data_IF_064166499926
#
_entry.id   IF_064166499926
#
_cell.length_a   1.000
_cell.length_b   1.000
_cell.length_c   1.000
_cell.angle_alpha   90.00
_cell.angle_beta   90.00
_cell.angle_gamma   90.00
#
_symmetry.space_group_name_H-M   'P 1'
#
loop_
_entity.id
_entity.type
_entity.pdbx_description
1 polymer ?
#
# COMPACT_ATOMS: atom_id res chain seq x y z
N UNK A 1 31.62 6.85 -25.01
CA UNK A 1 30.94 5.78 -26.05
C UNK A 1 30.65 4.44 -25.66
N UNK A 2 29.53 3.46 -25.72
CA UNK A 2 29.21 2.23 -25.91
C UNK A 2 29.74 1.67 -24.50
N UNK A 3 30.06 1.58 -23.36
CA UNK A 3 31.05 1.28 -21.99
C UNK A 3 29.78 1.89 -20.66
N UNK A 4 28.49 2.39 -20.85
CA UNK A 4 27.26 2.67 -19.67
C UNK A 4 25.99 2.19 -19.68
N UNK A 5 25.32 1.13 -21.04
CA UNK A 5 24.09 0.65 -21.12
C UNK A 5 24.51 -0.78 -21.39
N UNK A 6 24.33 -1.54 -19.87
CA UNK A 6 24.33 -3.19 -20.59
C UNK A 6 24.28 -3.95 -19.32
N UNK A 7 23.96 -3.46 -18.21
CA UNK A 7 23.40 -4.64 -16.82
C UNK A 7 22.18 -4.61 -16.68
N UNK A 8 21.38 -4.51 -18.01
CA UNK A 8 20.25 -4.80 -18.03
C UNK A 8 20.22 -6.68 -18.01
N UNK A 9 19.19 -7.20 -17.26
CA UNK A 9 19.37 -8.69 -17.21
C UNK A 9 20.00 -9.02 -15.84
N UNK A 10 19.18 -8.69 -14.29
CA UNK A 10 20.00 -9.85 -13.49
C UNK A 10 18.54 -10.49 -13.12
N UNK A 11 18.88 -11.49 -12.91
CA UNK A 11 17.84 -12.84 -13.12
C UNK A 11 17.73 -13.09 -11.56
N UNK A 12 17.02 -12.87 -10.60
CA UNK A 12 16.28 -13.87 -9.96
C UNK A 12 15.54 -15.08 -9.74
N UNK A 13 15.86 -16.41 -9.25
CA UNK A 13 15.05 -17.52 -9.61
C UNK A 13 13.77 -17.58 -8.96
N UNK A 14 13.29 -18.68 -10.14
CA UNK A 14 12.10 -18.72 -9.46
C UNK A 14 11.47 -18.84 -8.44
N UNK A 15 10.73 -18.20 -7.77
CA UNK A 15 9.93 -18.48 -6.66
C UNK A 15 8.60 -19.41 -6.82
N UNK A 16 8.60 -20.75 -6.84
CA UNK A 16 7.56 -21.45 -6.55
C UNK A 16 7.22 -21.22 -5.49
N UNK A 17 6.00 -21.66 -4.62
CA UNK A 17 5.04 -21.76 -3.80
C UNK A 17 5.59 -20.53 -2.35
N UNK A 18 4.31 -20.04 -1.99
CA UNK A 18 4.06 -19.87 -0.80
C UNK A 18 3.70 -20.89 -0.22
N UNK A 19 4.18 -20.57 1.48
CA UNK A 19 3.59 -21.05 2.72
C UNK A 19 4.28 -19.75 3.69
N UNK A 20 3.08 -19.41 4.68
CA UNK A 20 3.09 -19.17 5.68
C UNK A 20 3.34 -17.47 6.08
N UNK A 21 2.39 -16.59 6.12
CA UNK A 21 2.56 -15.83 6.81
C UNK A 21 2.44 -15.99 8.10
N UNK A 22 3.40 -16.25 9.06
CA UNK A 22 3.31 -16.44 10.42
C UNK A 22 5.16 -16.50 11.05
N UNK A 23 5.52 -15.16 11.48
CA UNK A 23 6.42 -14.81 12.21
C UNK A 23 6.55 -13.50 12.29
N UNK A 24 5.93 -12.76 13.40
CA UNK A 24 6.35 -11.35 13.72
C UNK A 24 7.80 -10.90 13.38
N UNK A 25 8.54 -10.11 12.55
CA UNK A 25 9.30 -9.49 12.52
C UNK A 25 9.94 -8.91 13.49
N UNK A 26 11.27 -8.96 13.92
CA UNK A 26 11.91 -8.19 15.21
C UNK A 26 11.02 -6.35 15.48
N UNK A 27 10.53 -5.99 14.21
CA UNK A 27 9.90 -4.97 14.99
C UNK A 27 8.27 -5.47 15.27
N UNK A 28 7.99 -6.56 15.33
CA UNK A 28 6.41 -6.56 15.90
C UNK A 28 5.85 -7.65 14.61
N UNK A 29 4.31 -8.03 15.16
CA UNK A 29 3.44 -8.62 14.33
C UNK A 29 2.95 -7.91 12.92
N UNK A 30 2.85 -9.14 11.81
CA UNK A 30 2.95 -7.73 10.24
C UNK A 30 3.74 -7.13 9.74
N UNK A 31 5.07 -6.78 10.58
CA UNK A 31 6.28 -5.56 10.37
C UNK A 31 7.15 -6.51 9.55
N UNK A 32 8.35 -6.13 9.03
CA UNK A 32 9.31 -6.58 8.45
C UNK A 32 10.30 -6.51 9.73
N UNK A 33 11.68 -7.08 9.38
CA UNK A 33 12.68 -7.22 10.00
C UNK A 33 13.60 -6.10 10.67
N UNK A 34 13.33 -4.93 10.08
CA UNK A 34 14.23 -4.00 10.30
C UNK A 34 13.39 -2.67 9.44
N UNK A 35 13.84 -1.45 10.28
CA UNK A 35 13.14 -0.21 9.80
C UNK A 35 13.34 0.17 8.31
N UNK A 36 14.47 -0.56 7.66
CA UNK A 36 14.66 -0.18 6.36
C UNK A 36 13.96 -0.49 5.31
N UNK A 37 13.35 -2.16 5.04
CA UNK A 37 12.43 -2.68 5.10
C UNK A 37 11.05 -1.92 4.77
N UNK A 38 10.60 -1.16 5.94
CA UNK A 38 9.17 -0.77 6.34
C UNK A 38 9.08 0.32 4.50
N UNK A 39 10.39 1.03 4.10
CA UNK A 39 9.99 1.96 2.62
C UNK A 39 10.45 1.27 1.20
N UNK A 40 10.79 -0.17 1.43
CA UNK A 40 10.64 -1.20 0.21
C UNK A 40 9.30 -1.55 -0.12
N UNK A 41 8.82 -0.70 -0.72
CA UNK A 41 7.55 -0.88 -1.26
C UNK A 41 7.46 -0.86 -2.54
N UNK A 42 8.87 -0.82 -3.45
CA UNK A 42 8.77 -1.08 -4.60
C UNK A 42 8.82 -2.18 -5.53
N UNK A 43 8.65 -3.41 -4.14
CA UNK A 43 8.83 -5.02 -4.60
C UNK A 43 7.11 -5.08 -5.11
N UNK A 44 5.91 -3.79 -4.96
CA UNK A 44 4.60 -4.42 -4.41
C UNK A 44 3.80 -3.40 -5.80
N UNK A 45 2.86 -4.15 -6.66
CA UNK A 45 2.43 -3.50 -7.19
C UNK A 45 1.34 -2.59 -7.12
N UNK A 46 1.34 -1.05 -7.86
CA UNK A 46 0.41 -0.13 -7.43
C UNK A 46 -0.73 -0.50 -7.74
N UNK A 47 -1.42 -1.22 -8.80
CA UNK A 47 -2.63 -1.52 -8.67
C UNK A 47 -2.22 -3.56 -9.55
N UNK A 48 -2.71 -4.13 -9.31
CA UNK A 48 -2.99 -5.21 -9.55
C UNK A 48 -4.52 -5.58 -10.53
N UNK A 49 -5.16 -5.68 -11.47
CA UNK A 49 -6.70 -4.98 -11.89
C UNK A 49 -6.90 -6.56 -12.09
N UNK A 50 -6.35 -7.52 -12.31
CA UNK A 50 -6.39 -9.13 -12.77
C UNK A 50 -6.89 -9.84 -11.49
N UNK A 51 -5.87 -9.52 -10.04
CA UNK A 51 -6.50 -10.14 -9.27
C UNK A 51 -7.43 -9.45 -8.28
N UNK A 52 -7.48 -8.00 -8.95
CA UNK A 52 -9.26 -7.45 -8.41
C UNK A 52 -9.92 -7.76 -8.78
N UNK A 53 -9.95 -8.32 -10.33
CA UNK A 53 -11.33 -8.49 -10.96
C UNK A 53 -11.72 -10.03 -10.60
N UNK A 54 -10.31 -11.37 -10.18
CA UNK A 54 -10.56 -12.25 -9.94
C UNK A 54 -11.23 -12.52 -8.32
N UNK A 55 -10.93 -11.05 -7.70
CA UNK A 55 -11.50 -11.22 -5.95
C UNK A 55 -12.87 -10.79 -6.39
N UNK A 56 -13.21 -10.47 -7.48
CA UNK A 56 -14.75 -9.80 -7.58
C UNK A 56 -15.42 -10.88 -8.79
N UNK A 57 -15.14 -11.94 -8.99
CA UNK A 57 -15.76 -13.01 -9.83
C UNK A 57 -15.99 -12.58 -10.82
N UNK A 58 -14.96 -12.39 -11.97
CA UNK A 58 -14.68 -11.54 -12.93
C UNK A 58 -15.59 -10.31 -13.59
N UNK A 59 -16.55 -9.68 -12.09
CA UNK A 59 -17.21 -8.81 -12.27
C UNK A 59 -16.37 -7.55 -13.11
N UNK A 60 -16.37 -6.94 -14.31
CA UNK A 60 -15.47 -6.06 -14.71
C UNK A 60 -16.26 -4.54 -14.79
N UNK A 61 -17.24 -4.57 -14.54
CA UNK A 61 -18.52 -3.36 -14.10
C UNK A 61 -18.38 -3.07 -12.67
N UNK A 62 -18.25 -4.54 -11.75
CA UNK A 62 -18.41 -4.05 -10.15
C UNK A 62 -17.13 -3.36 -10.02
N UNK A 63 -16.24 -3.86 -10.80
CA UNK A 63 -14.48 -3.23 -10.60
C UNK A 63 -14.64 -1.86 -10.79
N UNK A 64 -14.56 -1.57 -12.05
CA UNK A 64 -14.91 -0.08 -12.51
C UNK A 64 -15.82 0.96 -11.55
N UNK A 65 -16.69 0.23 -10.88
CA UNK A 65 -17.60 0.74 -10.12
C UNK A 65 -16.71 1.37 -8.46
N UNK A 66 -15.96 0.39 -8.29
CA UNK A 66 -15.69 0.17 -7.13
C UNK A 66 -14.07 1.11 -6.88
N UNK A 67 -13.80 1.00 -7.94
CA UNK A 67 -12.66 1.41 -8.50
C UNK A 67 -12.72 3.16 -8.61
N UNK A 68 -14.12 3.60 -8.93
CA UNK A 68 -14.08 4.85 -9.37
C UNK A 68 -14.76 5.98 -7.96
N UNK A 69 -15.54 4.91 -7.44
CA UNK A 69 -15.81 5.49 -6.03
C UNK A 69 -14.78 5.39 -4.98
N UNK A 70 -13.61 4.44 -5.18
CA UNK A 70 -12.71 4.51 -4.29
C UNK A 70 -11.86 6.23 -4.82
N UNK A 71 -11.68 6.41 -6.04
CA UNK A 71 -10.53 7.91 -6.64
C UNK A 71 -11.69 8.81 -6.32
N UNK A 72 -12.98 8.88 -6.23
CA UNK A 72 -13.71 9.89 -6.20
C UNK A 72 -14.50 10.16 -4.62
N UNK A 73 -14.37 9.48 -3.91
CA UNK A 73 -15.01 9.37 -2.66
C UNK A 73 -14.24 9.12 -1.47
N UNK A 74 -13.85 7.56 -1.44
CA UNK A 74 -13.68 6.98 -0.22
C UNK A 74 -11.84 7.46 0.15
N UNK A 75 -11.10 7.23 -1.12
CA UNK A 75 -9.75 7.70 -0.55
C UNK A 75 -9.44 9.38 -0.68
N UNK A 76 -10.31 10.08 -1.77
CA UNK A 76 -10.36 11.55 -0.79
C UNK A 76 -10.80 11.64 0.39
N UNK A 77 -11.92 11.56 1.03
CA UNK A 77 -12.28 11.64 2.28
C UNK A 77 -11.03 10.77 3.61
N UNK A 78 -10.72 9.88 3.18
CA UNK A 78 -9.49 9.58 4.44
C UNK A 78 -8.53 9.96 4.03
N UNK A 79 -7.75 10.53 2.58
CA UNK A 79 -7.07 11.22 2.93
C UNK A 79 -6.99 12.34 3.99
N UNK A 80 -8.43 13.06 3.51
CA UNK A 80 -8.67 14.43 4.00
C UNK A 80 -8.65 14.46 6.03
N UNK A 81 -9.03 13.08 6.47
CA UNK A 81 -9.16 12.57 8.02
C UNK A 81 -7.81 12.41 8.55
N UNK A 82 -7.53 11.63 7.40
CA UNK A 82 -5.37 11.67 8.19
C UNK A 82 -4.78 12.59 7.89
N UNK A 83 -5.04 13.93 7.14
CA UNK A 83 -4.07 15.23 6.43
C UNK A 83 -4.49 15.95 8.05
N UNK A 84 -5.74 15.81 8.66
CA UNK A 84 -6.48 16.55 10.04
C UNK A 84 -6.01 16.05 11.08
N UNK A 85 -5.63 14.49 11.33
CA UNK A 85 -5.34 14.13 12.49
C UNK A 85 -3.67 14.41 12.40
N UNK A 86 -2.96 14.28 11.28
CA UNK A 86 -1.66 14.64 11.59
C UNK A 86 -1.33 15.89 12.14
N UNK A 87 -1.86 16.88 11.32
CA UNK A 87 -1.76 18.53 12.01
C UNK A 87 -2.02 18.47 13.33
N UNK A 88 -2.96 17.61 14.07
CA UNK A 88 -3.03 17.65 15.51
C UNK A 88 -2.50 16.44 16.33
N UNK A 89 -1.81 15.97 15.43
CA UNK A 89 -0.02 15.00 15.61
C UNK A 89 -1.19 13.43 16.63
N UNK A 90 -2.36 13.50 16.32
CA UNK A 90 -3.00 12.49 16.92
C UNK A 90 -2.32 11.17 16.11
N UNK A 91 -1.63 10.41 16.62
CA UNK A 91 -0.69 9.34 15.92
C UNK A 91 -2.25 8.03 16.19
N UNK A 92 -3.08 7.62 17.52
CA UNK A 92 -3.57 7.01 17.16
C UNK A 92 -5.02 6.94 16.79
N UNK A 93 -5.20 8.11 16.34
CA UNK A 93 -5.96 8.68 15.26
C UNK A 93 -5.59 7.87 14.00
N UNK A 94 -4.63 8.17 13.24
CA UNK A 94 -4.29 7.91 12.32
C UNK A 94 -3.52 6.53 11.60
N UNK A 95 -3.33 5.92 13.20
CA UNK A 95 -3.42 4.41 13.05
C UNK A 95 -4.51 3.49 12.83
N UNK A 96 -6.07 4.24 13.47
CA UNK A 96 -7.22 3.75 13.37
C UNK A 96 -7.52 4.11 11.94
N UNK A 97 -7.42 4.79 11.00
CA UNK A 97 -7.74 5.50 10.17
C UNK A 97 -6.67 4.93 8.93
N UNK A 98 -5.70 4.49 8.73
CA UNK A 98 -4.83 3.78 8.33
C UNK A 98 -5.49 2.27 8.09
N UNK A 99 -5.82 1.89 9.57
CA UNK A 99 -6.52 0.53 9.57
C UNK A 99 -8.03 0.19 8.89
N UNK A 100 -8.75 1.01 8.59
CA UNK A 100 -9.73 1.11 8.35
C UNK A 100 -9.91 1.49 6.74
N UNK A 101 -8.74 2.44 6.07
CA UNK A 101 -8.29 2.28 4.65
C UNK A 101 -8.05 0.93 4.62
N UNK A 102 -7.10 0.56 5.18
CA UNK A 102 -6.45 -0.80 4.48
C UNK A 102 -7.45 -2.10 4.21
N UNK A 103 -8.30 -1.89 5.33
CA UNK A 103 -9.38 -2.94 5.26
C UNK A 103 -10.91 -2.39 3.38
N UNK A 104 -10.78 -1.42 3.58
CA UNK A 104 -11.74 -1.24 2.58
C UNK A 104 -10.64 -1.57 1.01
N UNK A 105 -9.24 -1.48 0.96
CA UNK A 105 -8.62 -1.71 -0.22
C UNK A 105 -8.02 -2.92 -0.49
N UNK A 106 -7.88 -4.26 0.49
CA UNK A 106 -7.60 -5.31 0.42
C UNK A 106 -8.33 -6.31 -0.76
N UNK A 107 -9.27 -6.04 -1.71
CA UNK A 107 -9.97 -6.26 -2.65
C UNK A 107 -9.61 -5.63 -3.84
N UNK A 108 -9.09 -4.30 -3.74
CA UNK A 108 -8.77 -3.74 -5.38
C UNK A 108 -7.27 -3.86 -5.87
N UNK A 109 -6.46 -4.73 -5.68
CA UNK A 109 -5.45 -4.41 -6.58
C UNK A 109 -4.57 -3.92 -5.75
N UNK A 110 -4.58 -3.56 -4.59
CA UNK A 110 -3.61 -1.87 -4.55
C UNK A 110 -3.11 -2.57 -3.45
N UNK A 111 -1.93 -3.81 -3.79
CA UNK A 111 -1.12 -3.73 -2.32
C UNK A 111 -0.01 -3.57 -2.18
N UNK A 112 0.37 -2.23 -2.57
CA UNK A 112 1.42 -1.19 -2.24
C UNK A 112 0.73 -0.29 -1.30
N UNK A 113 -0.47 0.13 -1.57
CA UNK A 113 -0.79 1.13 -0.85
C UNK A 113 -1.59 0.27 0.27
N UNK A 114 -1.99 -0.90 0.39
CA UNK A 114 -2.58 -1.89 1.67
C UNK A 114 -1.09 -2.41 2.77
N UNK A 115 -0.08 -2.14 1.91
CA UNK A 115 1.55 -2.51 2.48
C UNK A 115 1.58 -1.05 3.38
N UNK A 116 1.59 0.11 2.27
CA UNK A 116 1.71 1.43 2.97
C UNK A 116 1.07 1.81 4.52
N UNK A 117 -0.36 1.26 4.49
CA UNK A 117 -0.88 1.75 5.83
C UNK A 117 -0.64 0.39 6.69
N UNK A 118 -0.46 -0.70 6.58
CA UNK A 118 -0.35 -2.18 7.87
C UNK A 118 0.93 -1.49 8.03
N UNK A 119 1.50 -0.75 7.66
CA UNK A 119 3.37 -0.45 7.98
C UNK A 119 3.45 0.38 9.24
N UNK A 120 2.91 1.95 8.50
CA UNK A 120 2.11 2.66 9.54
C UNK A 120 1.45 1.93 10.76
N UNK A 121 -0.22 1.35 10.57
CA UNK A 121 -0.76 1.16 11.83
C UNK A 121 0.33 0.03 12.80
N UNK A 122 1.13 -0.89 12.18
CA UNK A 122 1.73 -2.00 13.05
C UNK A 122 2.52 -1.41 13.96
N UNK A 123 3.70 -0.23 13.02
CA UNK A 123 4.79 0.35 13.58
C UNK A 123 4.20 0.92 14.93
N UNK A 124 3.22 2.08 14.88
CA UNK A 124 3.12 2.58 15.76
C UNK A 124 2.22 1.65 16.63
N UNK A 125 1.36 0.80 16.60
CA UNK A 125 0.92 -0.45 17.62
C UNK A 125 1.99 -1.20 18.69
N UNK A 126 3.19 -1.73 18.08
CA UNK A 126 4.14 -2.35 18.33
C UNK A 126 4.91 -1.36 19.35
N UNK A 127 4.40 0.69 19.69
CA UNK A 127 5.05 1.43 20.43
C UNK A 127 6.25 1.99 19.83
N UNK A 128 6.29 1.68 18.15
CA UNK A 128 7.58 2.69 17.76
C UNK A 128 7.18 3.64 17.32
N UNK A 129 8.14 5.20 17.37
CA UNK A 129 7.49 6.12 17.17
C UNK A 129 8.34 7.19 16.46
N UNK A 130 9.78 6.61 16.03
CA UNK A 130 10.39 7.01 15.38
C UNK A 130 10.61 7.38 14.08
N UNK A 131 9.87 7.26 13.31
CA UNK A 131 9.70 6.63 11.74
C UNK A 131 8.29 7.28 11.40
N UNK A 132 7.19 7.46 12.24
CA UNK A 132 5.88 7.77 12.27
C UNK A 132 5.64 8.93 10.52
N UNK A 133 6.37 10.03 10.88
CA UNK A 133 6.18 11.01 9.95
C UNK A 133 6.81 10.45 8.56
N UNK A 134 7.93 9.77 8.72
CA UNK A 134 8.43 9.14 7.26
C UNK A 134 7.06 8.18 6.54
N UNK A 135 6.46 7.17 7.55
CA UNK A 135 5.40 6.52 6.86
C UNK A 135 4.49 7.07 6.79
N UNK A 136 4.05 7.82 7.41
CA UNK A 136 2.65 9.03 6.94
C UNK A 136 3.05 9.79 5.58
N UNK A 137 4.18 10.44 5.66
CA UNK A 137 4.67 10.71 4.64
C UNK A 137 4.79 9.87 2.92
N UNK A 138 5.45 8.37 3.06
CA UNK A 138 4.98 7.35 2.12
C UNK A 138 4.11 6.87 2.07
N UNK A 139 2.85 6.84 3.03
CA UNK A 139 1.65 6.74 2.34
C UNK A 139 0.70 7.32 1.50
N UNK A 140 1.00 8.65 2.15
CA UNK A 140 0.33 10.06 1.30
C UNK A 140 0.88 9.85 -0.40
N UNK A 141 2.28 9.54 -0.59
CA UNK A 141 3.08 9.07 -2.23
C UNK A 141 2.03 8.13 -2.79
N UNK A 142 2.01 6.84 -2.11
CA UNK A 142 1.64 5.74 -2.35
C UNK A 142 0.27 6.03 -2.98
N UNK A 143 -0.80 6.94 -2.11
CA UNK A 143 -1.67 6.70 -2.45
C UNK A 143 -2.11 7.70 -3.23
N UNK A 144 -1.19 8.84 -4.15
CA UNK A 144 -1.27 9.63 -4.96
C UNK A 144 -1.20 8.79 -6.17
N UNK A 145 0.14 7.92 -6.19
CA UNK A 145 0.29 7.06 -6.90
C UNK A 145 -0.34 6.31 -7.20
N UNK A 146 -1.41 5.70 -6.49
CA UNK A 146 -2.61 4.68 -6.87
C UNK A 146 -3.97 5.56 -7.23
N UNK A 147 -3.83 6.39 -6.85
CA UNK A 147 -5.07 7.13 -7.46
C UNK A 147 -4.90 7.54 -9.29
N UNK A 148 -3.69 8.10 -9.38
CA UNK A 148 -2.96 8.09 -11.18
C UNK A 148 -3.41 6.66 -11.62
N UNK A 149 -2.77 5.51 -10.77
CA UNK A 149 -3.12 4.49 -11.70
C UNK A 149 -4.45 3.75 -11.57
N UNK A 150 -5.06 4.12 -10.81
CA UNK A 150 -6.65 4.11 -11.19
C UNK A 150 -7.14 4.69 -12.41
N UNK A 151 -7.00 5.97 -12.62
CA UNK A 151 -7.50 6.62 -13.30
C UNK A 151 -6.75 6.67 -14.83
N UNK A 152 -5.70 6.40 -15.05
CA UNK A 152 -4.92 5.84 -16.05
C UNK A 152 -5.35 4.00 -16.47
N UNK A 153 -6.08 3.61 -15.30
CA UNK A 153 -6.70 2.34 -15.74
C UNK A 153 -8.16 2.18 -16.72
N UNK A 154 -8.93 3.43 -15.43
CA UNK A 154 -10.66 3.82 -15.80
C UNK A 154 -10.77 4.49 -17.44
N UNK A 155 -9.54 4.58 -17.88
CA UNK A 155 -9.59 5.69 -19.38
C UNK A 155 -8.73 4.70 -20.54
N UNK A 156 -8.37 3.68 -20.46
CA UNK A 156 -8.28 2.84 -21.21
C UNK A 156 -9.47 2.55 -21.95
#
# INVERSE_FOLDING_TARGET
TLEHIKTRFYRPPALKQTPGMQAGGKLGFDLPNTEQELFQLHAFDVLNTESALLSMGDDMDLLKTILTAMIRQEMPNDIMALDRAYAAKEWGEIEKLAHRMKGGLVYCGTVKLVQACQYLERYHKAGHTRLLEALYEQLRLVADETTVAIQDWLTR
#
